data_IF_519082232934
#
_entry.id   IF_519082232934
#
_cell.length_a   1.000
_cell.length_b   1.000
_cell.length_c   1.000
_cell.angle_alpha   90.00
_cell.angle_beta   90.00
_cell.angle_gamma   90.00
#
_symmetry.space_group_name_H-M   'P 1'
#
loop_
_entity.id
_entity.type
_entity.pdbx_description
1 polymer ?
#
# COMPACT_ATOMS: atom_id res chain seq x y z
N UNK A 1 -6.55 6.71 -3.85
CA UNK A 1 -5.80 6.46 -3.51
C UNK A 1 -5.67 5.18 -3.16
N UNK A 2 -4.98 4.07 -3.50
CA UNK A 2 -5.12 2.84 -2.21
C UNK A 2 -3.85 2.57 -1.58
N UNK A 3 -4.33 2.82 -0.19
CA UNK A 3 -3.23 2.78 0.90
C UNK A 3 -3.07 1.77 1.08
N UNK A 4 -3.57 0.54 0.66
CA UNK A 4 -2.86 -1.32 0.93
C UNK A 4 -2.84 -2.19 -0.19
N UNK A 5 -2.76 -1.27 -1.88
CA UNK A 5 -2.38 -1.45 -2.59
C UNK A 5 -3.13 -2.55 -2.86
N UNK A 6 -4.46 -2.32 -3.39
CA UNK A 6 -5.55 -3.10 -3.40
C UNK A 6 -5.91 -4.19 -2.40
N UNK A 7 -5.38 -4.32 -1.70
CA UNK A 7 -5.22 -5.43 -0.85
C UNK A 7 -4.20 -5.99 -0.27
N UNK A 8 -2.71 -5.71 -1.48
CA UNK A 8 -1.25 -6.28 -0.90
C UNK A 8 -0.82 -6.53 0.35
N UNK A 9 -1.05 -5.24 0.72
CA UNK A 9 -0.54 -4.91 2.08
C UNK A 9 -1.89 -4.83 3.40
N UNK A 10 -2.74 -5.71 2.93
CA UNK A 10 -3.53 -6.30 3.83
C UNK A 10 -3.28 -7.46 4.65
N UNK A 11 -1.82 -8.21 4.82
CA UNK A 11 -1.67 -9.57 5.24
C UNK A 11 -2.50 -10.13 5.01
N UNK A 12 -3.41 -10.12 3.81
CA UNK A 12 -4.37 -11.70 3.81
C UNK A 12 -3.56 -12.25 2.38
N UNK A 13 -2.59 -12.20 1.73
CA UNK A 13 -2.06 -12.19 0.23
C UNK A 13 -1.12 -13.13 0.90
N UNK A 14 -1.27 -14.99 0.72
CA UNK A 14 -0.39 -15.63 0.91
C UNK A 14 1.27 -15.48 0.21
N UNK A 15 2.44 -16.10 0.61
CA UNK A 15 3.39 -15.88 -0.26
C UNK A 15 3.31 -16.61 -1.33
N UNK A 16 2.58 -17.55 -2.05
CA UNK A 16 2.01 -17.71 -2.98
C UNK A 16 1.42 -17.25 -4.47
N UNK A 17 0.95 -15.74 -3.93
CA UNK A 17 0.37 -14.86 -4.22
C UNK A 17 -1.19 -14.95 -4.77
N UNK A 18 -1.69 -16.07 -3.72
CA UNK A 18 -2.74 -16.54 -3.99
C UNK A 18 -3.68 -15.71 -3.10
N UNK A 19 -4.70 -14.62 -3.41
CA UNK A 19 -5.68 -14.25 -2.80
C UNK A 19 -6.91 -14.45 -2.32
N UNK A 20 -7.49 -14.47 -0.91
CA UNK A 20 -8.67 -15.09 -0.44
C UNK A 20 -9.81 -14.75 -1.25
N UNK A 21 -10.80 -15.69 -1.44
CA UNK A 21 -12.05 -15.54 -1.94
C UNK A 21 -12.73 -14.33 -1.68
N UNK A 22 -13.50 -13.46 -2.15
CA UNK A 22 -14.41 -12.27 -1.68
C UNK A 22 -13.38 -11.52 -1.59
N UNK A 23 -11.87 -11.19 -1.72
CA UNK A 23 -11.32 -10.01 -1.42
C UNK A 23 -11.14 -9.32 -3.12
N UNK A 24 -10.97 -8.09 -2.71
CA UNK A 24 -10.89 -7.30 -4.35
C UNK A 24 -9.91 -8.12 -5.25
N UNK A 25 -8.92 -8.11 -4.78
CA UNK A 25 -7.79 -8.99 -5.55
C UNK A 25 -8.09 -10.47 -6.17
N UNK A 26 -9.40 -11.21 -5.31
CA UNK A 26 -9.81 -11.91 -5.97
C UNK A 26 -11.11 -11.87 -6.98
N UNK A 27 -11.71 -10.73 -6.72
CA UNK A 27 -12.99 -10.43 -7.39
C UNK A 27 -12.39 -9.47 -9.01
N UNK A 28 -11.74 -8.90 -9.14
CA UNK A 28 -11.68 -7.64 -10.28
C UNK A 28 -10.60 -8.41 -11.31
N UNK A 29 -10.31 -9.43 -11.66
CA UNK A 29 -9.60 -9.91 -12.61
C UNK A 29 -8.26 -9.34 -12.51
N UNK A 30 -8.54 -8.89 -13.84
CA UNK A 30 -6.95 -8.47 -14.56
C UNK A 30 -6.15 -7.91 -13.08
N UNK A 31 -6.94 -7.29 -11.70
CA UNK A 31 -6.31 -6.59 -10.63
C UNK A 31 -4.84 -7.75 -10.34
N UNK A 32 -5.76 -8.66 -10.14
CA UNK A 32 -4.77 -9.71 -9.17
C UNK A 32 -3.56 -9.79 -10.01
N UNK A 33 -3.03 -10.07 -11.37
CA UNK A 33 -2.54 -10.12 -12.63
C UNK A 33 -1.37 -8.76 -11.91
N UNK A 34 -1.85 -7.90 -12.63
CA UNK A 34 -1.18 -6.33 -12.21
C UNK A 34 -0.47 -6.16 -11.18
N UNK A 35 -1.14 -6.47 -9.87
CA UNK A 35 -0.24 -6.43 -8.26
C UNK A 35 0.52 -7.77 -7.37
N UNK A 36 -0.19 -8.58 -8.29
CA UNK A 36 0.35 -10.03 -7.71
C UNK A 36 1.57 -10.56 -9.07
N UNK A 37 2.76 -9.55 -8.55
CA UNK A 37 4.15 -10.33 -9.67
C UNK A 37 5.03 -10.89 -8.15
N UNK A 38 6.07 -11.65 -9.12
CA UNK A 38 7.00 -12.33 -8.15
C UNK A 38 7.84 -10.95 -6.86
N UNK A 39 8.14 -9.90 -7.83
CA UNK A 39 8.65 -8.47 -7.04
C UNK A 39 7.75 -8.72 -6.14
N UNK A 40 6.96 -8.08 -5.80
CA UNK A 40 5.72 -7.12 -5.58
C UNK A 40 5.64 -8.37 -4.35
N UNK A 41 5.33 -9.63 -4.23
CA UNK A 41 5.61 -10.45 -3.22
C UNK A 41 6.56 -10.53 -2.52
N UNK A 42 7.82 -10.56 -3.01
CA UNK A 42 8.71 -10.55 -2.41
C UNK A 42 9.19 -9.24 -1.33
N UNK A 43 8.43 -7.90 -2.08
CA UNK A 43 8.91 -6.81 -1.56
C UNK A 43 7.62 -6.90 -0.49
N UNK A 44 6.42 -7.87 -0.74
CA UNK A 44 5.51 -7.58 0.70
C UNK A 44 6.14 -8.49 1.66
N UNK A 45 6.44 -9.77 1.13
CA UNK A 45 7.54 -10.18 2.19
C UNK A 45 8.53 -9.39 3.33
N UNK A 46 9.48 -8.93 2.46
CA UNK A 46 10.66 -7.77 3.11
C UNK A 46 10.04 -7.13 4.04
N UNK A 47 8.99 -6.49 3.44
CA UNK A 47 8.07 -5.02 4.63
C UNK A 47 7.68 -6.21 6.06
N UNK A 48 6.82 -7.23 5.40
CA UNK A 48 6.01 -8.04 6.70
C UNK A 48 7.11 -8.47 7.48
N UNK A 49 8.33 -8.64 7.03
CA UNK A 49 9.11 -9.17 8.06
C UNK A 49 10.15 -7.95 9.20
N UNK A 50 10.25 -7.09 8.61
CA UNK A 50 10.58 -6.06 8.98
C UNK A 50 9.38 -5.53 10.01
N UNK A 51 7.94 -5.32 9.75
CA UNK A 51 7.21 -4.76 10.53
C UNK A 51 7.11 -5.79 11.68
N UNK A 52 7.41 -7.22 11.20
CA UNK A 52 6.83 -8.34 12.47
C UNK A 52 8.15 -8.14 13.57
N UNK A 53 9.00 -7.93 13.62
CA UNK A 53 10.70 -7.74 13.94
C UNK A 53 10.32 -6.64 15.11
N UNK A 54 9.23 -5.67 14.75
CA UNK A 54 8.56 -4.55 15.42
C UNK A 54 7.80 -5.01 16.12
N UNK A 55 6.98 -5.97 16.43
CA UNK A 55 5.74 -6.46 16.26
C UNK A 55 4.45 -5.64 15.92
N UNK A 56 4.94 -5.30 14.83
CA UNK A 56 3.50 -4.63 14.06
C UNK A 56 3.89 -5.56 12.60
N UNK A 57 2.37 -5.57 12.16
CA UNK A 57 2.18 -5.79 10.90
C UNK A 57 2.37 -4.61 9.71
N UNK A 58 2.61 -5.58 8.86
CA UNK A 58 2.26 -4.77 7.48
C UNK A 58 1.09 -3.98 6.81
N UNK A 59 0.23 -4.61 7.82
CA UNK A 59 -1.21 -3.41 7.52
C UNK A 59 -0.62 -1.90 8.05
N UNK A 60 -0.33 -2.63 9.52
CA UNK A 60 0.18 -1.11 10.46
C UNK A 60 1.33 -0.09 9.90
N UNK A 61 2.28 -0.95 9.49
CA UNK A 61 3.50 -0.38 8.43
C UNK A 61 2.76 0.52 7.51
N UNK A 62 1.77 -0.04 6.65
CA UNK A 62 0.97 0.89 5.24
C UNK A 62 0.60 2.27 6.17
N UNK A 63 0.12 2.00 6.97
CA UNK A 63 -0.97 3.19 7.64
C UNK A 63 0.30 4.13 8.23
N UNK A 64 1.32 3.93 9.04
CA UNK A 64 2.27 4.25 9.68
C UNK A 64 3.15 5.45 8.91
N UNK A 65 3.58 3.91 7.35
CA UNK A 65 4.29 5.13 6.54
C UNK A 65 3.71 6.11 6.08
N UNK A 66 2.14 5.94 5.81
CA UNK A 66 1.87 7.44 4.60
C UNK A 66 1.37 8.44 6.03
N UNK A 67 0.96 8.05 7.15
CA UNK A 67 0.94 9.06 7.81
C UNK A 67 2.27 9.78 8.49
N UNK A 68 3.05 9.22 8.00
CA UNK A 68 4.49 10.18 8.03
C UNK A 68 4.69 11.25 7.38
N UNK A 69 4.25 10.86 6.33
CA UNK A 69 4.54 11.89 5.41
C UNK A 69 3.65 13.56 6.34
N UNK A 70 4.44 14.35 5.81
CA UNK A 70 3.64 15.85 6.43
C UNK A 70 2.41 16.57 5.84
N UNK A 71 2.74 15.93 4.62
CA UNK A 71 1.21 16.25 3.45
C UNK A 71 -0.05 15.30 4.10
N UNK A 72 0.25 14.29 4.09
CA UNK A 72 -1.06 13.57 4.79
C UNK A 72 -1.70 13.76 5.90
N UNK A 73 -2.74 14.52 5.98
CA UNK A 73 -3.89 14.75 7.28
C UNK A 73 -4.67 13.57 7.49
N UNK A 74 -4.72 12.13 6.34
CA UNK A 74 -5.87 11.71 6.71
C UNK A 74 -5.65 10.35 5.67
N UNK A 75 -5.83 9.23 6.11
CA UNK A 75 -5.54 8.00 5.43
C UNK A 75 -7.20 7.76 5.43
N UNK A 76 -7.65 7.12 4.16
CA UNK A 76 -8.90 6.72 3.78
C UNK A 76 -8.92 5.26 3.28
N UNK A 77 -9.28 4.24 4.08
CA UNK A 77 -9.06 3.06 3.67
C UNK A 77 -10.62 2.44 3.78
N UNK A 78 -10.80 1.56 2.95
CA UNK A 78 -12.04 0.53 3.14
C UNK A 78 -12.08 -0.62 4.16
N UNK A 79 -13.67 -0.73 4.39
CA UNK A 79 -13.54 -1.54 5.11
C UNK A 79 -15.06 -2.16 5.30
N UNK A 80 -14.96 -3.73 5.07
CA UNK A 80 -16.70 -4.68 4.69
C UNK A 80 -17.08 -4.90 5.96
N UNK A 81 -16.23 -4.66 7.09
CA UNK A 81 -16.78 -5.34 8.42
C UNK A 81 -16.31 -4.63 9.34
N UNK A 82 -16.72 -5.07 10.95
CA UNK A 82 -16.59 -3.83 11.68
C UNK A 82 -15.24 -3.95 12.45
N UNK A 83 -14.75 -5.49 12.51
CA UNK A 83 -13.27 -6.13 12.75
C UNK A 83 -12.37 -5.47 12.20
N UNK A 84 -12.75 -4.95 10.37
CA UNK A 84 -11.73 -4.31 9.46
C UNK A 84 -11.56 -3.03 10.27
N UNK A 85 -12.29 -2.24 9.97
CA UNK A 85 -12.75 -0.44 10.85
C UNK A 85 -11.83 -0.72 11.91
N UNK A 86 -11.92 -1.70 13.20
CA UNK A 86 -11.23 -1.34 14.19
C UNK A 86 -9.97 -2.07 14.27
N UNK A 87 -9.39 -3.10 13.32
CA UNK A 87 -7.83 -3.02 12.74
C UNK A 87 -7.40 -1.89 11.83
N UNK A 88 -8.01 -1.36 11.20
CA UNK A 88 -7.39 0.34 10.49
C UNK A 88 -7.54 1.17 11.45
N UNK A 89 -8.17 1.76 12.54
CA UNK A 89 -7.88 2.63 12.94
C UNK A 89 -6.77 2.36 14.58
N UNK A 90 -7.14 0.80 14.53
CA UNK A 90 -5.11 0.70 15.15
C UNK A 90 -4.03 0.36 14.74
N UNK A 91 -4.55 0.00 13.35
CA UNK A 91 -3.40 0.53 12.49
C UNK A 91 -2.78 1.94 12.68
N UNK A 92 -3.61 2.61 12.65
CA UNK A 92 -3.25 4.43 12.83
C UNK A 92 -1.96 4.95 14.12
N UNK A 93 -2.38 4.07 14.91
CA UNK A 93 -1.32 4.77 16.38
C UNK A 93 0.02 4.23 15.76
N UNK A 94 0.92 3.28 15.03
CA UNK A 94 2.03 3.79 15.04
C UNK A 94 2.51 4.57 14.53
N UNK A 95 3.47 5.09 14.84
CA UNK A 95 4.34 6.42 14.57
C UNK A 95 5.54 5.46 14.18
N UNK A 96 5.71 5.46 12.74
CA UNK A 96 7.35 5.78 12.62
C UNK A 96 8.66 6.64 13.23
N UNK A 97 9.52 6.31 13.67
CA UNK A 97 10.87 7.19 13.89
C UNK A 97 11.08 7.62 12.10
N UNK A 98 12.06 8.53 12.45
CA UNK A 98 13.16 9.47 11.30
C UNK A 98 13.61 7.88 10.73
N UNK A 99 14.64 7.33 11.99
CA UNK A 99 15.18 6.09 11.94
C UNK A 99 14.41 5.05 10.41
N UNK A 100 13.36 4.51 11.24
CA UNK A 100 12.55 3.45 10.97
C UNK A 100 12.31 3.69 9.37
N UNK A 101 11.92 5.40 8.95
CA UNK A 101 11.54 5.67 7.82
C UNK A 101 12.43 5.65 7.10
N UNK A 102 13.60 5.58 7.11
CA UNK A 102 14.94 5.50 6.18
C UNK A 102 15.28 4.08 5.74
N UNK A 103 14.75 3.25 6.82
CA UNK A 103 15.09 1.49 6.53
C UNK A 103 13.68 1.46 5.63
N UNK A 104 12.80 1.45 5.72
CA UNK A 104 11.96 1.42 5.23
C UNK A 104 12.02 1.82 3.80
N UNK A 105 12.28 2.87 3.55
CA UNK A 105 12.88 3.45 1.95
C UNK A 105 13.61 2.94 1.42
N UNK A 106 14.73 2.62 1.99
CA UNK A 106 15.82 1.69 1.91
C UNK A 106 15.55 0.09 0.93
N UNK A 107 14.62 -0.29 1.90
CA UNK A 107 13.33 -1.55 1.11
C UNK A 107 13.18 -1.33 0.33
N UNK A 108 12.09 -0.14 -0.14
CA UNK A 108 11.44 0.32 -1.66
C UNK A 108 12.18 0.46 -2.55
N UNK A 109 13.62 1.33 -2.06
CA UNK A 109 14.73 1.27 -3.18
C UNK A 109 15.46 0.72 -3.72
N UNK A 110 15.34 -0.65 -3.15
CA UNK A 110 16.00 -1.56 -3.54
C UNK A 110 15.11 -2.87 -3.83
N UNK A 111 14.12 -2.47 -3.85
CA UNK A 111 12.66 -3.69 -4.23
C UNK A 111 11.34 -2.44 -5.05
N UNK A 112 11.46 -1.70 -6.15
CA UNK A 112 11.08 -0.88 -6.56
C UNK A 112 9.65 -1.41 -7.21
N UNK A 113 7.94 -1.20 -6.54
CA UNK A 113 7.16 -1.74 -6.80
C UNK A 113 7.28 -1.94 -8.30
N UNK A 114 6.60 -2.87 -8.85
CA UNK A 114 5.67 -2.82 -10.17
C UNK A 114 4.30 -2.57 -10.21
N UNK A 115 4.37 -1.88 -11.78
CA UNK A 115 2.54 -1.69 -12.06
C UNK A 115 2.40 -0.72 -11.31
N UNK A 116 2.70 -0.37 -9.89
CA UNK A 116 2.15 0.52 -9.08
C UNK A 116 1.84 2.27 -9.68
N UNK A 117 2.77 2.32 -10.47
CA UNK A 117 2.87 3.71 -10.72
C UNK A 117 1.96 3.97 -12.19
N UNK A 118 1.50 2.92 -12.99
CA UNK A 118 0.81 2.76 -14.11
C UNK A 118 -0.68 2.64 -14.09
N UNK A 119 -0.79 2.33 -12.45
CA UNK A 119 -2.45 2.32 -12.25
C UNK A 119 -2.81 3.53 -11.87
N UNK A 120 -2.22 4.58 -11.97
CA UNK A 120 -2.66 6.18 -11.83
C UNK A 120 -2.47 6.62 -13.17
N UNK A 121 -1.96 6.76 -13.72
CA UNK A 121 -1.32 7.15 -15.54
C UNK A 121 -2.48 6.42 -16.11
N UNK A 122 -2.50 4.87 -16.03
CA UNK A 122 -3.48 4.35 -17.21
C UNK A 122 -4.50 4.50 -16.61
N UNK A 123 -5.60 4.44 -15.48
CA UNK A 123 -6.79 5.06 -15.10
C UNK A 123 -7.13 6.43 -15.44
N UNK A 124 -6.36 7.18 -16.06
CA UNK A 124 -6.73 8.49 -15.76
C UNK A 124 -6.82 9.21 -14.89
N UNK A 125 -6.97 8.89 -13.80
CA UNK A 125 -7.29 9.60 -12.71
C UNK A 125 -6.22 10.99 -11.87
N UNK A 126 -4.97 10.91 -12.57
CA UNK A 126 -4.35 12.31 -12.41
C UNK A 126 -3.66 12.68 -13.32
N UNK A 127 -3.97 12.56 -15.00
CA UNK A 127 -3.60 13.32 -15.76
C UNK A 127 -4.29 14.48 -15.50
N UNK A 128 -3.17 15.43 -14.53
CA UNK A 128 -3.13 17.07 -14.12
C UNK A 128 -3.75 17.29 -15.47
N UNK A 129 -4.84 18.01 -16.00
CA UNK A 129 -4.96 18.95 -16.67
C UNK A 129 -3.56 20.08 -16.83
N UNK A 130 -2.69 19.95 -17.81
CA UNK A 130 -1.51 20.51 -17.99
C UNK A 130 -2.57 22.22 -17.84
N UNK A 131 -2.03 22.78 -16.70
CA UNK A 131 -2.54 24.19 -16.66
C UNK A 131 -2.18 24.93 -17.50
N UNK A 132 -2.33 25.07 -18.82
CA UNK A 132 -1.78 26.22 -19.99
C UNK A 132 -1.85 27.47 -19.19
N UNK A 133 -0.58 27.77 -19.10
CA UNK A 133 -0.39 28.94 -18.67
C UNK A 133 -0.41 29.82 -19.62
N UNK A 134 -2.17 30.90 -19.66
CA UNK A 134 -1.95 31.80 -20.77
C UNK A 134 -0.96 32.33 -21.14
N UNK A 135 -0.65 32.16 -22.38
CA UNK A 135 0.31 33.15 -22.93
C UNK A 135 0.16 34.42 -22.78
N UNK A 136 1.33 35.41 -23.11
CA UNK A 136 1.15 36.79 -22.57
C UNK A 136 0.37 37.53 -24.17
#
# INVERSE_FOLDING_TARGET
SLPLAAGMLSGKVNATGTAPDGTRLAIEGNMADRWITPNNLELVRLLSEWANERRHTVLELAFAWLLAEPIVATVIAGASSPAQIESNAKAAEWQLTPEERIEVTTILDANPPENGGDYYSAAGYFAQPTLETPKP
#
